data_IF_359373434930
#
_entry.id   IF_359373434930
#
_cell.length_a   1.000
_cell.length_b   1.000
_cell.length_c   1.000
_cell.angle_alpha   90.00
_cell.angle_beta   90.00
_cell.angle_gamma   90.00
#
_symmetry.space_group_name_H-M   'P 1'
#
loop_
_entity.id
_entity.type
_entity.pdbx_description
1 polymer ?
#
# COMPACT_ATOMS: atom_id res chain seq x y z
N UNK A 1 -12.02 6.88 -12.28
CA UNK A 1 -12.94 5.62 -12.07
C UNK A 1 -13.69 5.13 -12.80
N UNK A 2 -14.78 5.82 -13.21
CA UNK A 2 -15.77 5.08 -14.03
C UNK A 2 -15.39 4.41 -15.26
N UNK A 3 -14.36 4.60 -16.45
CA UNK A 3 -13.25 5.05 -17.46
C UNK A 3 -12.88 3.38 -17.27
N UNK A 4 -12.16 3.04 -15.84
CA UNK A 4 -11.47 2.07 -15.66
C UNK A 4 -12.32 0.92 -15.28
N UNK A 5 -13.40 1.23 -14.25
CA UNK A 5 -14.47 0.28 -14.20
C UNK A 5 -14.92 -0.35 -15.62
N UNK A 6 -15.42 1.13 -16.65
CA UNK A 6 -15.58 0.04 -17.88
C UNK A 6 -14.74 -0.73 -18.58
N UNK A 7 -13.16 -0.70 -18.31
CA UNK A 7 -12.47 -0.95 -19.15
C UNK A 7 -11.79 -2.75 -18.29
N UNK A 8 -11.90 -2.53 -17.11
CA UNK A 8 -12.39 -4.10 -16.49
C UNK A 8 -13.81 -4.68 -17.02
N UNK A 9 -14.49 -4.40 -16.96
CA UNK A 9 -16.26 -5.28 -17.81
C UNK A 9 -15.72 -5.67 -19.35
N UNK A 10 -14.89 -4.59 -20.02
CA UNK A 10 -14.78 -5.16 -21.11
C UNK A 10 -13.90 -6.20 -21.43
N UNK A 11 -12.95 -6.52 -20.50
CA UNK A 11 -12.19 -7.15 -19.95
C UNK A 11 -12.72 -8.92 -19.50
N UNK A 12 -13.83 -8.63 -18.85
CA UNK A 12 -14.44 -9.46 -18.28
C UNK A 12 -14.94 -10.31 -19.69
N UNK A 13 -15.79 -9.44 -20.38
CA UNK A 13 -16.61 -9.97 -21.51
C UNK A 13 -15.74 -10.90 -22.27
N UNK A 14 -14.71 -10.59 -22.77
CA UNK A 14 -13.32 -11.16 -23.59
C UNK A 14 -12.87 -12.19 -23.00
N UNK A 15 -12.57 -12.04 -21.78
CA UNK A 15 -12.35 -13.75 -21.30
C UNK A 15 -13.59 -14.45 -21.50
N UNK A 16 -14.52 -14.22 -21.04
CA UNK A 16 -15.73 -14.80 -20.96
C UNK A 16 -16.11 -15.50 -22.16
N UNK A 17 -15.99 -14.88 -23.49
CA UNK A 17 -16.06 -15.16 -24.76
C UNK A 17 -14.76 -16.23 -25.01
N UNK A 18 -14.09 -16.71 -24.11
CA UNK A 18 -12.88 -16.92 -24.73
C UNK A 18 -11.50 -16.62 -25.73
N UNK A 19 -11.74 -15.48 -25.78
CA UNK A 19 -11.04 -14.46 -26.77
C UNK A 19 -10.05 -13.90 -26.69
N UNK A 20 -9.56 -14.17 -25.56
CA UNK A 20 -7.67 -14.19 -24.77
C UNK A 20 -7.24 -15.14 -23.74
N UNK A 21 -6.43 -15.51 -24.43
CA UNK A 21 -5.59 -16.52 -23.14
C UNK A 21 -5.65 -16.17 -21.89
N UNK A 22 -5.70 -17.57 -21.29
CA UNK A 22 -5.77 -17.27 -19.82
C UNK A 22 -4.61 -16.52 -19.51
N UNK A 23 -3.47 -16.85 -20.29
CA UNK A 23 -2.21 -16.55 -19.28
C UNK A 23 -1.74 -15.44 -19.72
N UNK A 24 -2.71 -13.98 -20.57
CA UNK A 24 -2.74 -12.96 -20.92
C UNK A 24 -3.44 -12.26 -19.71
N UNK A 25 -4.83 -12.91 -19.57
CA UNK A 25 -5.85 -12.46 -18.96
C UNK A 25 -6.66 -13.31 -18.52
N UNK A 26 -7.12 -13.20 -17.25
CA UNK A 26 -8.25 -13.97 -16.51
C UNK A 26 -9.09 -13.51 -15.21
N UNK A 27 -10.46 -13.89 -15.15
CA UNK A 27 -11.13 -13.51 -13.76
C UNK A 27 -10.16 -13.10 -12.75
N UNK A 28 -9.57 -13.85 -12.16
CA UNK A 28 -8.20 -13.89 -11.00
C UNK A 28 -8.05 -12.37 -11.28
N UNK A 29 -7.53 -11.74 -12.30
CA UNK A 29 -6.25 -10.72 -12.75
C UNK A 29 -7.41 -9.77 -12.70
N UNK A 30 -8.19 -10.02 -13.37
CA UNK A 30 -9.55 -8.68 -13.77
C UNK A 30 -9.95 -8.32 -11.62
N UNK A 31 -10.87 -9.34 -11.33
CA UNK A 31 -11.20 -9.40 -9.51
C UNK A 31 -10.11 -8.61 -9.18
N UNK A 32 -8.66 -9.04 -8.99
CA UNK A 32 -7.66 -8.43 -8.40
C UNK A 32 -7.11 -7.06 -8.73
N UNK A 33 -8.01 -6.31 -9.67
CA UNK A 33 -7.59 -5.31 -10.46
C UNK A 33 -8.67 -4.33 -9.84
N UNK A 34 -9.86 -5.21 -10.18
CA UNK A 34 -11.05 -4.88 -9.36
C UNK A 34 -11.00 -4.16 -8.53
N UNK A 35 -10.21 -4.73 -7.03
CA UNK A 35 -10.30 -4.88 -5.53
C UNK A 35 -9.16 -3.77 -5.33
N UNK A 36 -8.10 -3.40 -6.46
CA UNK A 36 -7.41 -2.41 -6.31
C UNK A 36 -7.72 -1.10 -6.56
N UNK A 37 -8.76 -1.44 -7.66
CA UNK A 37 -9.57 0.10 -8.27
C UNK A 37 -10.14 0.70 -7.03
N UNK A 38 -11.31 -0.29 -6.36
CA UNK A 38 -12.22 -0.15 -5.75
C UNK A 38 -11.38 0.16 -4.07
N UNK A 39 -10.23 0.13 -3.39
CA UNK A 39 -9.59 0.67 -2.87
C UNK A 39 -9.03 1.73 -3.16
N UNK A 40 -8.39 2.28 -3.91
CA UNK A 40 -7.52 3.00 -4.41
C UNK A 40 -7.22 3.12 -5.85
N UNK A 41 -7.46 4.12 -6.95
CA UNK A 41 -6.74 3.87 -8.30
C UNK A 41 -5.38 3.73 -8.18
N UNK A 42 -4.60 5.04 -7.24
CA UNK A 42 -3.21 5.05 -7.65
C UNK A 42 -2.84 3.67 -7.46
N UNK A 43 -3.39 2.77 -6.57
CA UNK A 43 -2.77 1.20 -6.59
C UNK A 43 -2.14 0.28 -8.08
N UNK A 44 -3.28 0.78 -8.89
CA UNK A 44 -3.09 0.35 -10.59
C UNK A 44 -2.24 1.19 -11.39
N UNK A 45 -2.21 2.74 -11.26
CA UNK A 45 -1.47 3.78 -11.74
C UNK A 45 -1.47 4.92 -10.64
N UNK A 46 -0.08 5.19 -10.26
CA UNK A 46 0.61 6.23 -9.46
C UNK A 46 0.51 7.25 -9.94
N UNK A 47 0.14 7.78 -11.61
CA UNK A 47 -0.01 8.93 -11.87
C UNK A 47 -0.99 9.66 -12.17
N UNK A 48 -2.33 8.87 -11.51
CA UNK A 48 -3.85 9.39 -11.58
C UNK A 48 -3.61 10.03 -10.41
N UNK A 49 -4.84 11.19 -9.86
CA UNK A 49 -5.13 11.84 -9.17
C UNK A 49 -5.40 11.27 -7.81
N UNK A 50 -5.34 11.25 -6.50
CA UNK A 50 -5.86 11.42 -5.30
C UNK A 50 -7.36 11.63 -4.61
N UNK A 51 -8.36 10.63 -5.41
CA UNK A 51 -9.77 11.11 -5.19
C UNK A 51 -10.25 11.57 -3.97
N UNK A 52 -10.51 12.32 -3.35
CA UNK A 52 -11.41 12.72 -1.84
C UNK A 52 -12.33 11.09 -1.48
N UNK A 53 -12.90 10.76 -2.73
CA UNK A 53 -14.00 9.95 -2.19
C UNK A 53 -13.14 8.06 -1.78
N UNK A 54 -12.23 7.89 -2.23
CA UNK A 54 -11.51 6.87 -1.89
C UNK A 54 -11.76 6.17 -0.33
N UNK A 55 -11.91 5.07 -0.70
CA UNK A 55 -11.81 3.85 0.37
C UNK A 55 -10.77 4.46 1.73
N UNK A 56 -9.10 4.86 1.15
CA UNK A 56 -8.36 5.21 1.76
C UNK A 56 -8.45 6.44 2.59
N UNK A 57 -8.96 7.78 1.96
CA UNK A 57 -9.23 8.69 2.42
C UNK A 57 -10.37 8.83 3.43
N UNK A 58 -11.57 8.31 3.11
CA UNK A 58 -12.71 8.14 4.30
C UNK A 58 -12.02 7.26 5.76
N UNK A 59 -11.38 6.29 4.89
CA UNK A 59 -10.52 5.49 6.38
C UNK A 59 -9.68 6.72 7.59
N UNK A 60 -9.08 7.39 6.04
CA UNK A 60 -8.12 8.37 7.38
C UNK A 60 -9.02 9.21 8.04
N UNK A 61 -9.84 9.98 7.33
CA UNK A 61 -11.60 10.83 7.51
C UNK A 61 -11.73 10.19 9.28
N UNK A 62 -12.08 8.91 9.33
CA UNK A 62 -12.67 7.98 10.76
C UNK A 62 -11.19 7.68 11.19
N UNK A 63 -9.79 7.64 10.79
CA UNK A 63 -8.83 7.73 11.82
C UNK A 63 -8.89 9.02 12.66
N UNK A 64 -8.71 9.83 11.62
CA UNK A 64 -8.62 11.54 12.28
C UNK A 64 -9.56 12.20 13.32
N UNK A 65 -10.98 11.35 12.80
CA UNK A 65 -12.35 11.78 13.88
C UNK A 65 -12.00 10.91 15.07
N UNK A 66 -11.71 9.25 15.55
CA UNK A 66 -11.42 8.44 16.40
C UNK A 66 -10.92 9.06 17.57
N UNK A 67 -9.06 9.89 16.51
CA UNK A 67 -8.13 9.55 17.53
C UNK A 67 -8.25 12.03 18.28
N UNK A 68 -9.20 12.12 17.63
CA UNK A 68 -9.61 13.96 18.63
C UNK A 68 -10.26 12.86 19.62
N UNK A 69 -11.56 12.57 19.26
CA UNK A 69 -12.77 12.19 19.89
C UNK A 69 -12.10 11.24 21.45
N UNK A 70 -11.30 10.27 21.06
CA UNK A 70 -10.68 9.25 22.28
C UNK A 70 -9.73 9.99 22.57
N UNK A 71 -8.94 11.47 22.67
CA UNK A 71 -7.87 11.64 22.95
C UNK A 71 -7.53 11.81 24.75
N UNK A 72 -8.92 12.02 25.19
CA UNK A 72 -9.14 11.58 26.90
C UNK A 72 -8.72 10.21 27.53
N UNK A 73 -9.42 9.49 26.79
CA UNK A 73 -8.86 7.56 26.84
C UNK A 73 -7.52 7.63 26.28
N UNK A 74 -7.02 8.00 25.36
CA UNK A 74 -5.98 7.56 24.48
C UNK A 74 -5.95 6.63 23.64
N UNK A 75 -7.43 6.54 23.09
CA UNK A 75 -8.21 5.47 21.88
C UNK A 75 -7.41 4.99 21.30
N UNK A 76 -6.94 3.06 20.75
CA UNK A 76 -6.25 2.90 20.32
C UNK A 76 -7.10 2.35 18.64
N UNK A 77 -6.12 2.26 17.55
CA UNK A 77 -7.01 1.98 15.99
C UNK A 77 -6.49 0.50 15.67
N UNK A 78 -6.96 -0.17 15.31
CA UNK A 78 -6.14 -1.19 14.33
C UNK A 78 -6.60 -0.97 13.18
N UNK A 79 -5.44 -1.00 12.14
CA UNK A 79 -5.87 -0.86 10.60
C UNK A 79 -5.61 -2.22 9.79
N UNK A 80 -6.33 -2.50 9.37
CA UNK A 80 -5.92 -3.71 8.76
C UNK A 80 -6.23 -3.44 6.66
N UNK A 81 -4.99 -3.88 6.07
CA UNK A 81 -5.19 -3.33 4.44
C UNK A 81 -4.95 -4.77 3.92
N UNK A 82 -5.53 -5.87 3.32
CA UNK A 82 -4.74 -6.69 2.88
C UNK A 82 -4.04 -6.29 1.14
N UNK A 83 -4.55 -5.74 0.92
CA UNK A 83 -4.08 -5.30 -0.98
C UNK A 83 -2.94 -4.01 0.08
N UNK A 84 -1.96 -3.68 -1.16
CA UNK A 84 -0.99 -3.04 -1.06
C UNK A 84 0.43 -3.02 -0.09
N UNK A 85 0.04 -4.40 0.93
CA UNK A 85 1.16 -4.62 2.27
C UNK A 85 2.91 -4.69 1.27
N UNK A 86 3.33 -3.51 2.46
CA UNK A 86 4.61 -3.45 1.84
C UNK A 86 5.29 -4.26 2.05
N UNK A 87 6.12 -4.61 0.88
CA UNK A 87 6.85 -5.79 0.86
C UNK A 87 8.53 -5.28 0.80
N UNK A 88 9.43 -6.47 1.65
CA UNK A 88 10.55 -6.60 2.23
C UNK A 88 11.03 -5.87 0.58
N UNK A 89 12.06 -4.99 0.69
CA UNK A 89 13.13 -4.73 -0.21
C UNK A 89 13.93 -6.17 -0.73
N UNK A 90 13.71 -6.35 -2.26
CA UNK A 90 13.83 -7.74 -2.45
C UNK A 90 15.80 -8.05 -2.06
N UNK A 91 15.56 -9.38 -1.14
CA UNK A 91 16.85 -9.69 -0.91
C UNK A 91 18.22 -9.36 -1.95
N UNK A 92 19.26 -9.14 -1.50
CA UNK A 92 20.59 -9.24 -3.03
C UNK A 92 20.56 -10.60 -3.66
N UNK A 93 20.05 -11.88 -3.00
CA UNK A 93 20.17 -13.00 -4.03
C UNK A 93 19.16 -13.32 -5.25
N UNK A 94 18.20 -12.25 -5.15
CA UNK A 94 17.23 -12.44 -6.10
C UNK A 94 18.33 -11.87 -7.92
N UNK A 95 18.90 -10.55 -7.15
CA UNK A 95 19.45 -10.11 -8.16
C UNK A 95 20.64 -11.00 -9.35
N UNK A 96 21.01 -12.22 -8.52
CA UNK A 96 22.42 -13.08 -9.04
C UNK A 96 21.70 -14.42 -10.33
N UNK A 97 20.32 -13.74 -10.93
CA UNK A 97 20.20 -14.89 -12.34
C UNK A 97 19.99 -13.95 -13.41
N UNK A 98 20.24 -13.19 -13.64
CA UNK A 98 20.69 -12.61 -15.30
C UNK A 98 21.90 -11.55 -15.14
N UNK A 99 22.61 -13.15 -15.79
CA UNK A 99 24.36 -12.73 -16.46
C UNK A 99 23.65 -12.53 -17.98
N UNK A 100 23.72 -11.02 -18.01
CA UNK A 100 23.61 -10.29 -19.13
C UNK A 100 25.28 -9.35 -19.08
N UNK A 101 25.80 -9.49 -19.91
CA UNK A 101 27.32 -8.50 -19.88
C UNK A 101 26.77 -7.31 -20.44
N UNK A 102 25.85 -7.04 -21.27
CA UNK A 102 25.63 -5.51 -21.60
C UNK A 102 24.68 -5.00 -21.07
N UNK A 103 24.25 -5.31 -19.93
CA UNK A 103 23.43 -4.71 -19.28
C UNK A 103 24.42 -3.53 -18.53
N UNK A 104 25.46 -4.21 -17.81
CA UNK A 104 26.80 -3.90 -17.07
C UNK A 104 27.43 -2.45 -17.45
N UNK A 105 27.15 -2.88 -18.93
CA UNK A 105 27.89 -1.04 -19.32
C UNK A 105 27.20 -0.42 -19.89
N UNK A 106 25.58 -0.22 -19.20
CA UNK A 106 24.77 0.40 -19.67
C UNK A 106 24.60 1.63 -17.64
N UNK A 107 24.57 0.18 -16.84
CA UNK A 107 24.66 0.93 -15.50
C UNK A 107 25.89 1.79 -14.49
N UNK A 108 26.71 1.99 -15.11
CA UNK A 108 27.59 3.09 -14.96
C UNK A 108 27.43 4.18 -15.57
N UNK A 109 26.60 4.71 -16.50
CA UNK A 109 26.34 5.73 -17.36
C UNK A 109 25.93 6.86 -16.93
N UNK A 110 24.60 6.23 -16.01
CA UNK A 110 23.52 7.48 -15.15
C UNK A 110 23.51 6.94 -13.51
N UNK A 111 23.50 8.05 -13.07
CA UNK A 111 23.33 7.94 -11.73
C UNK A 111 22.18 7.79 -11.15
N UNK A 112 21.68 7.03 -10.95
CA UNK A 112 20.61 6.03 -10.07
C UNK A 112 19.99 6.54 -9.68
N UNK A 113 19.10 7.83 -9.55
CA UNK A 113 18.27 8.03 -7.86
C UNK A 113 17.89 6.70 -7.31
N UNK A 114 18.10 7.42 -6.36
CA UNK A 114 17.79 5.70 -5.43
C UNK A 114 16.13 5.63 -6.11
N UNK A 115 15.81 4.38 -6.06
CA UNK A 115 14.00 4.14 -6.93
C UNK A 115 13.31 4.22 -5.52
N UNK A 116 12.56 5.65 -6.26
CA UNK A 116 11.71 6.44 -4.92
C UNK A 116 10.84 5.12 -4.52
N UNK A 117 10.74 5.19 -3.50
CA UNK A 117 9.79 3.98 -2.38
C UNK A 117 8.80 3.58 -3.00
N UNK A 118 8.43 2.53 -3.18
CA UNK A 118 7.09 2.54 -4.37
C UNK A 118 6.24 2.84 -3.84
N UNK A 119 4.91 3.16 -3.61
CA UNK A 119 3.58 3.74 -3.30
C UNK A 119 2.98 2.46 -2.80
N UNK A 120 2.77 2.70 -1.29
CA UNK A 120 1.62 1.88 -0.69
C UNK A 120 0.62 2.64 0.20
N UNK A 121 -0.20 1.72 0.32
CA UNK A 121 -1.55 2.15 1.02
C UNK A 121 -1.35 2.48 2.27
N UNK A 122 -0.01 1.82 2.87
CA UNK A 122 0.39 1.96 4.44
C UNK A 122 1.02 3.46 4.57
N UNK A 123 2.44 3.80 3.59
CA UNK A 123 2.77 4.84 3.38
C UNK A 123 1.90 5.86 3.12
N UNK A 124 1.05 5.69 2.60
CA UNK A 124 0.03 6.99 2.11
C UNK A 124 -1.14 7.50 3.35
N UNK A 125 -1.33 6.28 3.56
CA UNK A 125 -2.14 6.33 5.11
C UNK A 125 -1.39 7.85 6.59
N UNK A 126 -0.09 7.02 6.55
CA UNK A 126 0.88 7.83 7.51
C UNK A 126 0.97 8.74 7.43
N UNK A 127 1.20 9.44 5.84
CA UNK A 127 1.50 10.75 5.49
C UNK A 127 0.64 11.20 5.78
N UNK A 128 -1.00 10.79 5.20
CA UNK A 128 -1.69 11.52 5.68
C UNK A 128 -2.55 12.11 6.68
N UNK A 129 -2.36 11.09 8.03
CA UNK A 129 -2.28 11.46 9.33
C UNK A 129 -1.49 12.61 9.45
N UNK A 130 -0.26 12.22 8.91
CA UNK A 130 1.01 13.24 9.73
C UNK A 130 0.54 14.99 8.98
N UNK A 131 0.10 14.87 7.33
CA UNK A 131 -0.55 16.14 7.17
C UNK A 131 -1.59 16.92 7.64
N UNK A 132 -2.48 16.04 8.87
CA UNK A 132 -3.85 16.52 9.02
C UNK A 132 -3.24 16.62 10.86
N UNK A 133 -2.22 16.57 11.35
CA UNK A 133 -1.43 16.86 12.55
C UNK A 133 -1.26 15.65 14.09
N UNK A 134 -1.35 14.27 13.09
CA UNK A 134 -1.28 13.55 14.21
C UNK A 134 -0.15 13.21 14.28
N UNK A 135 0.82 13.29 15.51
CA UNK A 135 2.48 13.17 15.34
C UNK A 135 2.83 11.66 15.11
N UNK A 136 3.90 11.81 14.24
CA UNK A 136 4.57 10.42 13.66
C UNK A 136 4.85 9.36 14.09
N UNK A 137 5.03 9.66 16.12
CA UNK A 137 5.31 8.30 17.40
C UNK A 137 4.15 8.02 17.70
N UNK A 138 3.08 8.46 17.21
CA UNK A 138 1.81 7.60 17.53
C UNK A 138 1.63 7.06 16.31
N UNK A 139 2.13 7.07 15.24
CA UNK A 139 1.41 5.82 14.16
C UNK A 139 2.71 4.90 14.23
N UNK A 140 2.37 3.39 14.07
CA UNK A 140 3.37 2.35 13.93
C UNK A 140 2.82 1.36 12.72
N UNK A 141 3.88 0.86 12.43
CA UNK A 141 3.45 -0.37 11.33
C UNK A 141 4.34 -1.40 12.19
N UNK A 142 3.36 -2.76 11.75
CA UNK A 142 3.20 -4.14 12.87
C UNK A 142 4.34 -4.44 11.87
N UNK A 143 4.80 -4.56 10.56
CA UNK A 143 5.55 -5.58 9.58
C UNK A 143 7.20 -5.05 9.83
N UNK A 144 7.50 -3.84 10.93
CA UNK A 144 8.65 -3.07 11.07
C UNK A 144 8.98 -3.96 12.43
N UNK A 145 8.68 -4.51 13.10
CA UNK A 145 8.50 -5.11 14.22
C UNK A 145 8.90 -6.82 14.12
N UNK A 146 9.87 -7.00 13.72
CA UNK A 146 10.88 -8.34 13.27
C UNK A 146 10.76 -9.26 13.99
N UNK A 147 11.28 -8.51 15.08
CA UNK A 147 11.49 -9.87 16.62
C UNK A 147 10.24 -10.07 16.78
N UNK A 148 10.24 -10.87 18.06
CA UNK A 148 9.03 -11.53 19.29
C UNK A 148 9.34 -9.86 20.58
N UNK A 149 10.60 -9.91 20.58
CA UNK A 149 10.43 -9.05 22.03
C UNK A 149 10.40 -7.29 20.88
N UNK A 150 10.66 -7.32 19.58
CA UNK A 150 9.86 -5.92 19.51
C UNK A 150 8.45 -5.86 18.97
N UNK A 151 8.02 -6.89 18.70
CA UNK A 151 6.89 -6.93 18.35
C UNK A 151 6.15 -6.65 20.29
N UNK A 152 6.65 -7.34 21.43
CA UNK A 152 6.04 -7.01 22.51
C UNK A 152 6.44 -5.55 23.32
N UNK A 153 7.17 -4.89 22.81
CA UNK A 153 7.46 -3.67 23.23
C UNK A 153 6.26 -2.79 22.28
N UNK A 154 6.41 -2.90 20.64
CA UNK A 154 5.13 -2.17 20.43
C UNK A 154 3.98 -2.15 20.75
N UNK A 155 3.65 -3.77 20.98
CA UNK A 155 2.02 -4.13 22.10
C UNK A 155 2.04 -3.28 22.81
N UNK A 156 3.10 -3.00 23.66
CA UNK A 156 2.85 -2.23 25.27
C UNK A 156 2.45 -0.89 24.47
N UNK A 157 3.17 0.05 23.84
CA UNK A 157 3.16 1.62 23.38
C UNK A 157 1.93 1.46 22.81
N UNK A 158 1.10 0.49 22.31
CA UNK A 158 -0.16 0.65 21.64
C UNK A 158 -1.11 0.39 23.01
N UNK A 159 -0.97 -0.22 24.25
CA UNK A 159 -2.17 -0.47 25.06
C UNK A 159 -1.64 0.40 26.11
N UNK A 160 -0.39 0.79 26.17
CA UNK A 160 -0.50 2.63 27.28
C UNK A 160 -0.89 3.61 26.15
N UNK A 161 -1.24 3.78 24.78
CA UNK A 161 -2.04 4.97 24.18
C UNK A 161 -0.42 5.53 23.84
N UNK A 162 0.85 5.22 23.57
CA UNK A 162 1.56 5.77 23.16
C UNK A 162 1.28 5.37 21.72
N UNK A 163 0.90 4.71 20.93
CA UNK A 163 0.69 4.56 19.65
C UNK A 163 -0.62 4.40 19.69
N UNK A 164 -1.26 5.25 18.96
CA UNK A 164 -2.62 5.74 18.69
C UNK A 164 -2.56 4.81 17.52
N UNK A 165 -2.65 4.77 16.46
CA UNK A 165 -2.79 3.94 14.96
C UNK A 165 -1.45 2.43 15.09
N UNK A 166 -1.87 1.69 14.85
CA UNK A 166 -0.69 0.56 14.46
C UNK A 166 -1.28 0.10 12.77
N UNK A 167 -0.81 0.11 11.86
CA UNK A 167 -1.12 -0.44 10.64
C UNK A 167 -0.09 -1.40 10.59
#
# INVERSE_FOLDING_TARGET
QKEMVQVLSERASRVHSGSVDPSEDNMLKITGDGRKLGLDQRIINQLLPDEPGTKVNQCVGNIMQIWRDGEADKLTQLVFCDISTPQAAPSKKAAKQLDNPTLHALEQAVPLDEPEPAFTIYEDIRQKLIAQGMPAEQIAFIHEAKTEVQKKELFSKVRTGQVRVLL
#
